data_IF_802793524636
#
_entry.id   IF_802793524636
#
_cell.length_a   1.000
_cell.length_b   1.000
_cell.length_c   1.000
_cell.angle_alpha   90.00
_cell.angle_beta   90.00
_cell.angle_gamma   90.00
#
_symmetry.space_group_name_H-M   'P 1'
#
loop_
_entity.id
_entity.type
_entity.pdbx_description
1 polymer ?
#
# COMPACT_ATOMS: atom_id res chain seq x y z
N UNK A 1 12.93 15.60 -0.90
CA UNK A 1 14.18 16.74 -0.93
C UNK A 1 14.37 17.52 -2.66
N UNK A 2 15.21 17.73 -2.91
CA UNK A 2 15.11 18.68 -3.97
C UNK A 2 14.23 18.45 -5.42
N UNK A 3 14.39 17.05 -5.45
CA UNK A 3 13.52 16.58 -6.87
C UNK A 3 11.91 16.79 -5.96
N UNK A 4 11.95 15.91 -4.98
CA UNK A 4 10.26 16.06 -4.39
C UNK A 4 9.99 16.90 -3.42
N UNK A 5 9.81 18.37 -2.89
CA UNK A 5 9.74 18.81 -4.11
C UNK A 5 9.48 20.32 -4.03
N UNK A 6 10.66 21.09 -3.72
CA UNK A 6 11.86 21.96 -3.78
C UNK A 6 11.91 22.42 -4.82
N UNK A 7 12.58 21.95 -5.92
CA UNK A 7 12.81 22.36 -7.48
C UNK A 7 11.88 22.53 -7.99
N UNK A 8 10.76 21.90 -8.24
CA UNK A 8 9.87 22.39 -8.76
C UNK A 8 8.79 24.00 -8.35
N UNK A 9 8.96 23.90 -6.83
CA UNK A 9 8.48 24.80 -6.06
C UNK A 9 9.33 26.37 -6.79
N UNK A 10 10.58 26.39 -6.24
CA UNK A 10 11.44 27.32 -7.01
C UNK A 10 11.37 27.09 -8.80
N UNK A 11 10.93 26.32 -9.90
CA UNK A 11 10.76 26.64 -10.94
C UNK A 11 9.52 27.19 -11.26
N UNK A 12 8.53 27.32 -10.04
CA UNK A 12 6.93 28.12 -10.55
C UNK A 12 7.16 29.38 -10.34
N UNK A 13 8.18 29.38 -8.92
CA UNK A 13 8.38 31.09 -8.42
C UNK A 13 9.03 31.73 -9.73
N UNK A 14 10.21 31.36 -9.59
CA UNK A 14 10.82 31.63 -11.71
C UNK A 14 10.25 32.17 -12.46
N UNK A 15 9.16 31.09 -12.59
CA UNK A 15 8.30 31.59 -13.73
C UNK A 15 7.04 32.73 -13.18
N UNK A 16 6.65 32.72 -12.40
CA UNK A 16 6.17 33.88 -11.86
C UNK A 16 6.79 35.01 -12.28
N UNK A 17 7.89 34.95 -11.65
CA UNK A 17 8.53 36.55 -11.85
C UNK A 17 8.81 36.73 -13.51
N UNK A 18 9.06 35.50 -14.46
CA UNK A 18 8.77 36.05 -15.57
C UNK A 18 8.14 36.38 -16.04
N UNK A 19 6.93 36.17 -15.74
CA UNK A 19 5.56 36.13 -16.52
C UNK A 19 5.26 37.76 -15.68
N UNK A 20 5.40 38.05 -14.51
CA UNK A 20 4.83 39.39 -14.32
C UNK A 20 5.89 40.57 -14.30
N UNK A 21 7.09 40.16 -15.21
CA UNK A 21 8.32 40.79 -15.60
C UNK A 21 7.77 41.25 -17.36
N UNK A 22 6.91 39.90 -17.92
CA UNK A 22 6.56 40.26 -19.23
C UNK A 22 5.48 41.70 -19.38
N UNK A 23 5.04 42.45 -18.44
CA UNK A 23 4.32 43.80 -18.49
C UNK A 23 2.86 43.51 -19.24
N UNK A 24 2.33 42.14 -19.28
CA UNK A 24 1.08 41.72 -19.74
C UNK A 24 0.33 40.94 -18.50
N UNK A 25 0.17 41.38 -17.57
CA UNK A 25 -0.56 40.88 -16.11
C UNK A 25 -1.78 41.06 -16.21
N UNK A 26 -2.79 40.25 -17.04
CA UNK A 26 -4.54 40.47 -16.58
C UNK A 26 -4.76 39.96 -15.10
N UNK A 27 -4.15 38.84 -14.39
CA UNK A 27 -4.72 37.88 -13.55
C UNK A 27 -3.65 38.25 -12.40
N UNK A 28 -4.27 37.81 -11.26
CA UNK A 28 -3.60 37.65 -10.21
C UNK A 28 -2.39 36.13 -9.38
N UNK A 29 -1.21 36.08 -9.41
CA UNK A 29 -0.76 34.68 -9.19
C UNK A 29 -0.46 34.84 -7.72
N UNK A 30 -0.85 33.18 -7.13
CA UNK A 30 -0.33 33.13 -5.74
C UNK A 30 0.42 31.63 -5.89
N UNK A 31 1.72 31.55 -5.02
CA UNK A 31 2.17 30.65 -5.00
C UNK A 31 1.68 30.05 -3.08
N UNK A 32 1.06 28.94 -3.77
CA UNK A 32 0.51 28.24 -2.33
C UNK A 32 1.98 26.87 -2.00
N UNK A 33 2.33 27.24 -1.21
CA UNK A 33 3.09 26.01 -0.56
C UNK A 33 2.65 25.44 0.58
N UNK A 34 2.58 24.20 0.24
CA UNK A 34 1.62 22.85 1.54
C UNK A 34 2.79 22.36 1.95
N UNK A 35 2.87 21.54 3.40
CA UNK A 35 3.95 21.84 4.49
C UNK A 35 4.04 20.23 5.07
N UNK A 36 2.51 19.48 4.62
CA UNK A 36 1.60 18.35 4.89
C UNK A 36 1.08 17.60 4.17
N UNK A 37 1.78 17.48 2.68
CA UNK A 37 1.47 16.87 1.74
C UNK A 37 1.96 15.13 2.10
N UNK A 38 2.97 14.76 2.12
CA UNK A 38 4.08 13.22 2.39
C UNK A 38 3.53 13.13 2.63
N UNK A 39 2.38 13.41 4.31
CA UNK A 39 2.09 12.49 5.44
C UNK A 39 0.46 12.47 4.78
N UNK A 40 -0.23 12.65 3.46
CA UNK A 40 -1.59 12.26 3.33
C UNK A 40 -2.50 12.76 3.91
N UNK A 41 -2.16 13.89 4.91
CA UNK A 41 -3.34 14.27 6.02
C UNK A 41 -4.08 15.83 5.43
N UNK A 42 -3.01 16.57 4.15
CA UNK A 42 -3.04 17.86 3.81
C UNK A 42 -3.86 19.43 4.59
N UNK A 43 -3.93 19.00 5.97
CA UNK A 43 -4.24 19.83 6.79
C UNK A 43 -3.88 21.48 6.44
N UNK A 44 -3.11 21.96 5.98
CA UNK A 44 -2.30 22.39 5.28
C UNK A 44 -3.43 23.16 4.33
N UNK A 45 -3.45 22.44 3.40
CA UNK A 45 -4.69 22.35 2.17
C UNK A 45 -5.81 22.69 2.91
N UNK A 46 -6.61 21.92 3.39
CA UNK A 46 -7.71 21.92 4.42
C UNK A 46 -8.10 23.04 5.19
N UNK A 47 -6.77 23.50 5.30
CA UNK A 47 -6.95 24.77 6.22
C UNK A 47 -6.93 26.20 5.60
N UNK A 48 -6.45 26.23 4.34
CA UNK A 48 -6.25 27.18 3.16
C UNK A 48 -7.94 27.83 2.84
N UNK A 49 -8.31 26.17 2.27
CA UNK A 49 -9.40 26.43 1.59
C UNK A 49 -10.59 27.08 2.22
N UNK A 50 -10.59 26.84 3.54
CA UNK A 50 -11.45 27.46 4.85
C UNK A 50 -11.08 29.07 5.20
N UNK A 51 -9.99 29.44 4.74
CA UNK A 51 -9.71 30.90 5.06
C UNK A 51 -8.91 31.57 4.28
N UNK A 52 -8.96 31.11 2.99
CA UNK A 52 -7.96 31.75 2.06
C UNK A 52 -9.49 31.86 0.50
N UNK A 53 -9.41 32.82 -0.26
CA UNK A 53 -9.86 32.53 -1.43
C UNK A 53 -9.46 31.74 -2.83
N UNK A 54 -10.55 30.94 -3.05
CA UNK A 54 -10.35 29.01 -4.31
C UNK A 54 -9.49 30.50 -5.21
N UNK A 55 -8.31 29.62 -5.82
CA UNK A 55 -8.15 30.32 -6.96
C UNK A 55 -9.13 30.12 -8.42
N UNK A 56 -9.10 30.29 -9.16
CA UNK A 56 -10.06 30.05 -10.65
C UNK A 56 -9.52 28.94 -11.19
N UNK A 57 -8.21 29.04 -11.59
CA UNK A 57 -7.07 28.14 -12.31
C UNK A 57 -6.05 27.81 -10.94
N UNK A 58 -5.91 26.55 -11.32
CA UNK A 58 -4.45 26.00 -10.34
C UNK A 58 -3.97 25.00 -10.80
N UNK A 59 -2.77 24.57 -10.62
CA UNK A 59 -2.29 23.21 -11.03
C UNK A 59 -0.90 23.27 -9.79
N UNK A 60 -0.52 21.87 -10.02
CA UNK A 60 0.45 21.24 -9.10
C UNK A 60 1.61 21.36 -9.50
N UNK A 61 3.20 21.54 -9.78
CA UNK A 61 4.23 21.08 -10.55
C UNK A 61 4.61 20.13 -9.79
N UNK A 62 4.15 19.34 -8.87
CA UNK A 62 4.30 17.75 -8.24
C UNK A 62 3.77 16.54 -9.48
N UNK A 63 4.22 16.37 -10.50
CA UNK A 63 3.62 15.44 -11.34
C UNK A 63 5.13 15.44 -12.52
N UNK A 64 4.39 14.19 -13.41
CA UNK A 64 5.16 13.93 -14.77
C UNK A 64 4.89 14.69 -15.72
N UNK A 65 6.24 15.40 -16.67
CA UNK A 65 5.43 15.94 -17.84
C UNK A 65 4.74 14.93 -18.66
N UNK A 66 3.87 15.26 -19.98
CA UNK A 66 3.26 16.52 -19.83
C UNK A 66 2.24 17.29 -19.18
N UNK A 67 1.22 16.13 -18.76
CA UNK A 67 0.31 16.90 -17.72
C UNK A 67 -0.45 15.19 -16.82
N UNK A 68 -0.64 15.52 -15.35
CA UNK A 68 -1.36 14.78 -15.45
C UNK A 68 -3.17 15.40 -14.70
N UNK A 69 -4.37 14.78 -15.46
CA UNK A 69 -5.55 15.44 -15.13
C UNK A 69 -6.26 14.78 -15.02
N UNK A 70 -5.77 12.94 -13.84
CA UNK A 70 -6.73 12.22 -13.26
C UNK A 70 -5.93 11.56 -12.56
N UNK A 71 -6.31 11.03 -11.12
CA UNK A 71 -5.15 10.12 -10.11
C UNK A 71 -6.67 9.46 -9.65
N UNK A 72 -6.18 8.24 -9.60
CA UNK A 72 -6.49 7.10 -9.07
C UNK A 72 -6.96 7.54 -7.04
N UNK A 73 -8.17 7.30 -6.53
CA UNK A 73 -8.24 7.67 -5.42
C UNK A 73 -7.78 6.09 -4.37
N UNK A 74 -7.36 6.57 -3.26
CA UNK A 74 -6.68 5.85 -2.72
C UNK A 74 -7.68 5.49 -1.53
N UNK A 75 -7.65 3.86 -0.87
CA UNK A 75 -8.29 3.35 0.06
C UNK A 75 -7.57 3.04 0.93
N UNK A 76 -7.03 2.71 2.51
CA UNK A 76 -6.48 2.41 3.39
C UNK A 76 -7.54 1.84 4.47
N UNK A 77 -7.40 0.31 4.26
CA UNK A 77 -8.24 -0.43 5.20
C UNK A 77 -7.81 -1.10 6.40
N UNK A 78 -7.46 -1.00 7.32
CA UNK A 78 -7.56 -2.04 8.10
C UNK A 78 -8.54 -3.28 9.01
N UNK A 79 -8.68 -4.28 9.01
CA UNK A 79 -9.00 -5.36 9.21
C UNK A 79 -8.41 -5.76 10.45
N UNK A 80 -9.45 -5.68 11.51
CA UNK A 80 -8.99 -6.26 13.21
C UNK A 80 -9.82 -7.46 13.14
N UNK A 81 -9.28 -8.80 13.68
CA UNK A 81 -9.82 -9.86 14.09
C UNK A 81 -9.54 -10.24 15.61
N UNK A 82 -10.31 -10.61 16.02
CA UNK A 82 -9.68 -11.26 17.57
C UNK A 82 -10.16 -12.41 17.67
N UNK A 83 -9.80 -13.63 18.44
CA UNK A 83 -10.07 -14.88 18.30
C UNK A 83 -10.39 -15.14 19.80
N UNK A 84 -10.96 -16.20 20.35
CA UNK A 84 -11.62 -16.41 21.92
C UNK A 84 -10.59 -17.22 21.77
N UNK A 85 -10.09 -17.29 23.04
CA UNK A 85 -9.10 -18.59 23.76
C UNK A 85 -9.47 -20.20 23.43
N UNK A 86 -10.39 -20.32 23.30
CA UNK A 86 -11.32 -21.76 22.75
C UNK A 86 -10.10 -22.30 21.40
N UNK A 87 -9.20 -22.82 21.75
CA UNK A 87 -8.54 -22.92 20.59
C UNK A 87 -6.65 -23.09 20.30
N UNK A 88 -6.72 -22.23 21.30
CA UNK A 88 -4.98 -21.89 21.55
C UNK A 88 -4.17 -23.26 22.15
N UNK A 89 -4.53 -24.09 22.57
CA UNK A 89 -4.22 -25.16 22.84
C UNK A 89 -3.71 -26.35 21.94
N UNK A 90 -3.78 -25.89 20.84
CA UNK A 90 -3.38 -27.26 19.66
C UNK A 90 -2.04 -27.23 19.61
N UNK A 91 -1.48 -29.50 19.38
CA UNK A 91 -0.26 -29.52 19.59
C UNK A 91 0.74 -29.11 18.45
N UNK A 92 -0.27 -28.23 17.35
CA UNK A 92 -0.01 -27.86 16.15
C UNK A 92 -0.88 -26.40 15.80
N UNK A 93 0.17 -25.30 16.03
CA UNK A 93 -0.16 -23.67 15.84
C UNK A 93 0.41 -22.46 15.16
N UNK A 94 -0.51 -21.86 14.70
CA UNK A 94 0.25 -20.35 14.71
C UNK A 94 0.91 -19.53 15.28
N UNK A 95 1.95 -19.71 16.06
CA UNK A 95 2.21 -18.41 17.01
C UNK A 95 2.30 -16.96 16.36
N UNK A 96 2.66 -16.98 15.70
CA UNK A 96 3.11 -15.05 14.93
C UNK A 96 3.11 -15.38 13.16
N UNK A 97 2.25 -14.17 12.72
CA UNK A 97 2.51 -13.86 11.35
C UNK A 97 2.78 -12.52 11.53
N UNK A 98 4.19 -12.20 10.65
CA UNK A 98 4.39 -10.49 10.03
C UNK A 98 5.12 -10.47 9.23
N UNK A 99 4.55 -9.72 8.70
CA UNK A 99 4.92 -8.87 7.17
C UNK A 99 4.64 -7.73 6.48
N UNK A 100 5.34 -6.78 5.84
CA UNK A 100 5.28 -5.56 5.03
C UNK A 100 5.55 -4.57 6.65
N UNK A 101 5.49 -3.57 5.98
CA UNK A 101 5.99 -2.05 6.41
C UNK A 101 5.34 -1.05 5.95
N UNK A 102 4.99 -0.71 4.71
CA UNK A 102 4.14 0.16 4.23
C UNK A 102 3.09 -0.14 3.43
N UNK A 103 1.94 0.66 3.70
CA UNK A 103 0.63 0.34 3.05
C UNK A 103 0.64 0.45 1.85
N UNK A 104 1.36 1.23 0.98
CA UNK A 104 1.94 1.57 -0.54
C UNK A 104 2.94 0.83 -1.58
N UNK A 105 3.52 -0.28 -0.51
CA UNK A 105 4.56 -1.26 -1.42
C UNK A 105 4.04 -2.71 -1.33
N UNK A 106 4.50 -3.20 -1.95
CA UNK A 106 4.35 -5.08 -2.09
C UNK A 106 5.11 -5.39 -1.37
N UNK A 107 4.84 -6.21 -0.24
CA UNK A 107 5.44 -6.79 0.72
C UNK A 107 6.87 -7.73 0.28
N UNK A 108 7.64 -7.47 0.21
CA UNK A 108 9.06 -8.46 0.15
C UNK A 108 9.87 -9.21 1.27
N UNK A 109 9.24 -9.47 2.38
CA UNK A 109 9.72 -9.79 3.32
C UNK A 109 8.48 -10.38 4.25
N UNK A 110 7.86 -11.41 4.71
CA UNK A 110 7.27 -11.39 5.60
C UNK A 110 7.81 -13.16 6.65
N UNK A 111 7.00 -13.25 7.60
CA UNK A 111 7.52 -14.70 8.47
C UNK A 111 6.25 -15.38 9.30
N UNK A 112 6.04 -16.53 9.34
CA UNK A 112 5.67 -17.20 10.45
C UNK A 112 6.30 -17.75 11.29
N UNK A 113 5.89 -17.97 12.84
CA UNK A 113 6.66 -19.22 14.15
C UNK A 113 5.20 -19.95 13.98
N UNK A 114 5.72 -21.16 14.13
CA UNK A 114 5.35 -22.55 13.72
C UNK A 114 5.29 -23.01 15.80
N UNK A 115 4.73 -23.50 16.22
CA UNK A 115 4.59 -24.64 16.88
C UNK A 115 3.92 -25.79 16.37
N UNK A 116 4.84 -27.00 16.77
CA UNK A 116 4.75 -28.13 16.30
C UNK A 116 5.51 -28.79 15.51
N UNK A 117 5.29 -30.15 14.97
CA UNK A 117 6.19 -30.84 13.52
C UNK A 117 4.87 -30.73 12.61
N UNK A 118 5.58 -30.31 11.57
CA UNK A 118 5.02 -30.26 10.29
C UNK A 118 5.24 -30.90 8.94
N UNK A 119 4.51 -31.83 7.90
CA UNK A 119 5.20 -31.94 7.28
C UNK A 119 5.97 -30.63 6.12
N UNK A 120 7.14 -30.48 6.24
CA UNK A 120 7.10 -29.38 5.26
C UNK A 120 7.88 -29.20 4.12
N UNK A 121 7.32 -29.10 2.95
CA UNK A 121 7.68 -29.28 1.64
C UNK A 121 8.20 -27.85 0.85
N UNK A 122 9.48 -28.49 -0.32
CA UNK A 122 10.01 -26.86 -0.89
C UNK A 122 9.55 -26.77 -2.01
N UNK A 123 8.98 -25.21 -1.31
CA UNK A 123 8.38 -24.21 -2.04
C UNK A 123 9.33 -22.91 -2.60
N UNK A 124 9.10 -22.26 -3.87
CA UNK A 124 9.72 -21.33 -3.91
C UNK A 124 9.84 -20.03 -3.29
N UNK A 125 10.35 -19.37 -2.76
CA UNK A 125 10.83 -18.45 -1.52
C UNK A 125 10.19 -18.60 -0.77
N UNK A 126 10.31 -19.84 -0.22
CA UNK A 126 9.89 -20.16 1.33
C UNK A 126 11.28 -21.21 1.75
N UNK A 127 11.71 -20.40 2.67
CA UNK A 127 12.84 -20.56 3.54
C UNK A 127 11.88 -21.38 4.93
N UNK A 128 12.92 -22.50 5.76
CA UNK A 128 12.39 -23.43 6.57
C UNK A 128 13.47 -23.12 7.46
N UNK A 129 13.45 -22.04 8.89
CA UNK A 129 15.02 -22.73 9.85
C UNK A 129 14.08 -22.75 11.31
N UNK A 130 14.04 -24.57 11.55
CA UNK A 130 13.16 -24.85 12.84
C UNK A 130 12.01 -24.67 12.54
N UNK A 131 11.68 -23.96 14.11
CA UNK A 131 9.79 -22.80 13.79
C UNK A 131 9.49 -22.25 12.96
N UNK A 132 10.52 -21.50 12.63
CA UNK A 132 9.74 -19.96 11.68
C UNK A 132 10.20 -20.92 10.13
N UNK A 133 9.29 -19.90 9.56
CA UNK A 133 9.33 -19.76 8.21
C UNK A 133 9.00 -18.68 7.58
N UNK A 134 9.94 -18.38 6.43
CA UNK A 134 10.86 -16.95 6.32
C UNK A 134 9.97 -17.02 4.46
N UNK A 135 9.18 -16.10 4.53
CA UNK A 135 8.73 -16.02 2.81
C UNK A 135 9.68 -14.48 1.88
N UNK A 136 9.91 -14.82 1.10
CA UNK A 136 10.68 -13.71 0.02
C UNK A 136 9.91 -13.34 -0.50
N UNK A 137 10.17 -12.50 -1.51
CA UNK A 137 9.57 -11.92 -2.11
C UNK A 137 10.26 -10.55 -3.03
N UNK A 138 9.50 -9.94 -3.59
CA UNK A 138 10.36 -8.68 -4.73
C UNK A 138 9.52 -7.47 -4.35
N UNK A 139 10.11 -6.20 -3.62
CA UNK A 139 9.05 -5.44 -3.32
C UNK A 139 9.16 -4.36 -4.65
N UNK A 140 7.86 -3.79 -4.51
CA UNK A 140 6.99 -2.72 -5.72
C UNK A 140 6.51 -1.94 -5.31
N UNK A 141 6.05 -0.60 -5.79
CA UNK A 141 5.31 0.07 -5.46
C UNK A 141 3.92 -0.90 -5.93
N UNK A 142 2.48 -0.60 -5.16
CA UNK A 142 1.74 -1.30 -5.10
C UNK A 142 0.27 -0.95 -6.83
N UNK A 143 1.02 0.43 -7.59
CA UNK A 143 0.61 0.67 -8.66
C UNK A 143 1.17 0.17 -9.75
N UNK A 144 2.03 -0.47 -9.32
CA UNK A 144 2.70 -1.50 -10.31
C UNK A 144 3.21 -3.30 -9.90
N UNK A 145 2.06 -3.74 -9.91
CA UNK A 145 2.11 -5.29 -9.12
C UNK A 145 2.75 -6.35 -9.92
N UNK A 146 2.94 -6.39 -11.18
CA UNK A 146 3.26 -6.46 -12.17
C UNK A 146 5.12 -6.82 -12.12
N UNK A 147 5.58 -6.25 -11.44
CA UNK A 147 7.13 -5.75 -11.17
C UNK A 147 7.54 -5.99 -9.08
N UNK A 148 6.26 -6.71 -8.76
CA UNK A 148 6.44 -7.18 -7.77
C UNK A 148 6.18 -9.19 -7.25
N UNK A 149 6.65 -8.91 -5.98
CA UNK A 149 6.20 -10.14 -5.79
C UNK A 149 5.90 -10.73 -4.35
N UNK A 150 4.73 -10.72 -3.77
CA UNK A 150 4.00 -10.37 -2.94
C UNK A 150 4.38 -11.50 -1.58
N UNK A 151 5.47 -11.30 -0.89
CA UNK A 151 5.99 -12.27 0.43
C UNK A 151 4.84 -12.67 1.66
N UNK A 152 3.35 -11.80 1.65
CA UNK A 152 2.59 -12.24 2.60
C UNK A 152 1.82 -12.78 1.78
N UNK A 153 1.23 -12.83 0.61
CA UNK A 153 0.62 -14.23 -0.06
C UNK A 153 1.43 -15.46 -0.17
N UNK A 154 2.83 -15.71 -0.74
CA UNK A 154 3.18 -16.79 -0.75
C UNK A 154 3.34 -17.58 0.63
N UNK A 155 3.22 -16.65 1.96
CA UNK A 155 3.53 -16.93 3.44
C UNK A 155 2.00 -18.02 3.27
N UNK A 156 1.17 -17.19 3.07
CA UNK A 156 -0.42 -17.49 3.49
C UNK A 156 -0.61 -18.83 2.38
N UNK A 157 -0.54 -18.69 1.35
CA UNK A 157 -0.32 -20.24 0.48
C UNK A 157 0.09 -21.32 1.22
N UNK A 158 1.74 -20.78 1.67
CA UNK A 158 2.02 -21.98 2.51
C UNK A 158 1.86 -22.53 3.38
N UNK A 159 0.78 -21.60 4.54
CA UNK A 159 0.41 -21.81 5.78
C UNK A 159 -0.70 -22.42 5.70
N UNK A 160 -1.92 -21.79 4.77
CA UNK A 160 -2.66 -22.62 4.02
C UNK A 160 -3.12 -24.50 3.69
N UNK A 161 -1.27 -24.82 3.10
CA UNK A 161 -1.47 -26.07 3.01
C UNK A 161 -1.27 -26.95 3.55
N UNK A 162 -0.40 -25.73 4.92
CA UNK A 162 -0.07 -27.14 6.22
C UNK A 162 -1.35 -27.47 6.94
N UNK A 163 -2.87 -27.24 6.12
CA UNK A 163 -4.07 -27.50 7.19
C UNK A 163 -4.11 -27.58 8.33
N UNK A 164 -3.83 -26.24 9.49
CA UNK A 164 -3.60 -25.95 10.67
C UNK A 164 -5.07 -25.53 10.75
N UNK A 165 -5.35 -26.15 12.21
CA UNK A 165 -6.83 -26.65 12.34
C UNK A 165 -6.94 -25.38 13.80
N UNK A 166 -6.60 -24.00 13.98
CA UNK A 166 -6.44 -23.38 15.14
C UNK A 166 -7.35 -21.77 14.58
N UNK A 167 -8.02 -21.05 15.27
CA UNK A 167 -8.65 -20.19 14.96
C UNK A 167 -8.04 -19.19 14.14
N UNK A 168 -6.67 -18.82 13.85
CA UNK A 168 -5.78 -18.27 13.03
C UNK A 168 -5.35 -18.59 11.95
N UNK A 169 -5.08 -20.66 11.90
CA UNK A 169 -4.82 -21.00 11.01
C UNK A 169 -5.99 -21.34 9.60
N UNK A 170 -7.73 -21.50 10.38
CA UNK A 170 -8.83 -20.95 9.15
C UNK A 170 -8.77 -20.03 8.89
N UNK A 171 -8.46 -18.56 9.47
CA UNK A 171 -8.53 -17.09 9.30
C UNK A 171 -7.52 -17.08 7.96
N UNK A 172 -6.38 -17.88 8.19
CA UNK A 172 -5.31 -17.39 6.99
C UNK A 172 -5.37 -18.67 5.90
N UNK A 173 -6.66 -19.66 5.47
CA UNK A 173 -6.92 -20.33 4.86
C UNK A 173 -8.11 -19.39 3.91
N UNK A 174 -8.88 -18.09 4.59
CA UNK A 174 -9.58 -17.29 4.97
C UNK A 174 -8.90 -16.37 3.81
N UNK A 175 -7.82 -16.12 4.20
CA UNK A 175 -7.00 -14.95 3.56
C UNK A 175 -6.84 -15.35 2.33
N UNK A 176 -5.75 -16.68 2.05
CA UNK A 176 -5.49 -17.04 1.21
C UNK A 176 -6.53 -17.05 0.11
N UNK A 177 -7.79 -17.41 0.55
CA UNK A 177 -9.08 -17.54 -0.38
C UNK A 177 -9.43 -16.04 -1.32
N UNK A 178 -9.17 -15.45 0.04
CA UNK A 178 -9.48 -13.71 -0.30
C UNK A 178 -8.79 -12.84 -1.15
N UNK A 179 -7.34 -13.39 -1.51
CA UNK A 179 -6.01 -12.93 -1.63
C UNK A 179 -4.92 -13.81 -2.64
N UNK A 180 -5.93 -14.61 -3.47
CA UNK A 180 -5.29 -15.96 -4.18
C UNK A 180 -3.60 -15.83 -4.90
N UNK A 181 -3.34 -14.38 -5.10
CA UNK A 181 -2.66 -13.27 -5.66
C UNK A 181 -2.64 -13.06 -6.82
N UNK A 182 -3.97 -12.34 -7.07
CA UNK A 182 -4.17 -11.31 -7.52
C UNK A 182 -4.22 -9.55 -7.05
N UNK A 183 -4.32 -8.50 -7.97
CA UNK A 183 -4.15 -7.47 -7.35
C UNK A 183 -5.36 -6.48 -7.76
N UNK A 184 -6.25 -7.17 -8.52
CA UNK A 184 -7.35 -6.46 -9.01
C UNK A 184 -8.42 -6.53 -8.39
N UNK A 185 -8.39 -7.00 -6.88
CA UNK A 185 -9.75 -7.11 -5.92
C UNK A 185 -10.70 -8.15 -6.92
N UNK A 186 -10.16 -9.19 -7.52
CA UNK A 186 -11.76 -10.14 -8.14
C UNK A 186 -12.22 -10.68 -7.11
N UNK A 187 -11.41 -11.43 -6.77
CA UNK A 187 -11.60 -12.41 -5.35
C UNK A 187 -13.02 -11.70 -4.15
N UNK A 188 -12.04 -10.73 -3.83
CA UNK A 188 -13.14 -9.48 -3.16
C UNK A 188 -14.16 -8.99 -3.58
N UNK A 189 -14.46 -9.71 -5.19
CA UNK A 189 -15.76 -8.67 -5.65
C UNK A 189 -16.02 -7.91 -5.75
N UNK A 190 -14.72 -6.82 -5.63
CA UNK A 190 -14.46 -5.14 -5.84
C UNK A 190 -13.64 -4.61 -7.33
N UNK A 191 -13.77 -5.17 -7.93
CA UNK A 191 -12.92 -5.34 -9.30
C UNK A 191 -14.15 -4.12 -10.16
N UNK A 192 -12.93 -3.15 -10.50
CA UNK A 192 -13.72 -2.33 -10.93
C UNK A 192 -12.00 -1.76 -12.33
N UNK A 193 -12.99 -1.02 -13.65
CA UNK A 193 -12.19 -0.68 -14.25
C UNK A 193 -12.86 0.57 -15.08
N UNK A 194 -11.95 1.60 -15.54
CA UNK A 194 -12.58 3.11 -16.21
C UNK A 194 -11.99 2.86 -17.28
N UNK A 195 -11.87 3.78 -18.37
CA UNK A 195 -11.06 4.51 -19.56
C UNK A 195 -9.93 5.48 -19.40
N UNK A 196 -10.09 6.34 -18.24
CA UNK A 196 -8.94 7.07 -17.77
C UNK A 196 -8.32 6.37 -16.81
N UNK A 197 -8.32 5.73 -15.73
CA UNK A 197 -7.38 5.55 -14.80
C UNK A 197 -6.99 4.14 -14.88
N UNK A 198 -7.57 3.42 -15.69
CA UNK A 198 -7.36 2.00 -15.93
C UNK A 198 -8.45 0.98 -14.56
N UNK A 199 -7.55 0.20 -14.28
CA UNK A 199 -7.99 -0.98 -13.49
C UNK A 199 -7.55 -0.37 -11.91
N UNK A 200 -9.03 -1.16 -11.05
CA UNK A 200 -8.29 -1.23 -9.43
C UNK A 200 -7.17 -2.03 -9.15
N UNK A 201 -6.07 -1.27 -8.19
CA UNK A 201 -5.21 -1.86 -7.13
C UNK A 201 -5.52 -1.87 -6.01
N UNK A 202 -5.39 -3.14 -5.62
CA UNK A 202 -5.89 -3.84 -4.00
C UNK A 202 -4.82 -4.90 -3.91
N UNK A 203 -4.17 -4.87 -2.69
CA UNK A 203 -3.06 -5.48 -2.05
C UNK A 203 -2.99 -5.80 -0.72
N UNK A 204 -2.75 -6.82 -0.20
CA UNK A 204 -2.18 -6.97 1.11
C UNK A 204 -1.34 -6.81 1.60
N UNK A 205 -1.36 -5.89 2.03
CA UNK A 205 0.46 -4.78 2.19
C UNK A 205 1.25 -5.15 3.89
N UNK A 206 0.26 -5.45 4.91
CA UNK A 206 1.04 -5.39 5.86
C UNK A 206 0.28 -6.83 6.67
N UNK A 207 0.36 -7.49 7.67
CA UNK A 207 -0.06 -8.79 8.02
C UNK A 207 0.67 -8.43 9.32
N UNK A 208 -0.15 -8.57 10.84
CA UNK A 208 0.73 -8.48 11.78
C UNK A 208 -0.96 -9.67 12.51
N UNK A 209 0.07 -10.85 13.54
CA UNK A 209 -1.31 -11.44 13.95
C UNK A 209 -0.32 -12.36 15.25
N UNK A 210 -0.80 -12.82 16.30
CA UNK A 210 -0.57 -13.52 17.03
C UNK A 210 -1.18 -14.60 18.11
N UNK A 211 -1.01 -15.45 18.61
CA UNK A 211 -2.04 -16.34 19.15
C UNK A 211 -1.97 -15.84 20.62
#
# INVERSE_FOLDING_TARGET
>A
GSLDDKGPAVVALHAMKAVRDSRNLKSRFRLIVGLDEETGAFRCMKRYLKTEEIPLYSFSPDGAFPLINAEKGILRLTVEKHFDEAGKNGEKAIERISGGVRTNIIPDAAFAVLKGDFPHHATEGIGIDGEKIVSRGKAAHVKYPDKGDNAILKLLSYLASLGIDTPLGRYVRDLHTLFPGEYNGKSLQIASEDSISGSLFCSLSIIEADE
#
